data_IF_451827364002
#
_entry.id   IF_451827364002
#
_cell.length_a   1.000
_cell.length_b   1.000
_cell.length_c   1.000
_cell.angle_alpha   90.00
_cell.angle_beta   90.00
_cell.angle_gamma   90.00
#
_symmetry.space_group_name_H-M   'P 1'
#
loop_
_entity.id
_entity.type
_entity.pdbx_description
1 polymer ?
#
# COMPACT_ATOMS: atom_id res chain seq x y z
N UNK A 1 -17.86 6.04 17.11
CA UNK A 1 -18.40 4.66 16.47
C UNK A 1 -18.27 4.69 14.58
N UNK A 2 -19.42 5.04 14.56
CA UNK A 2 -19.77 4.79 12.75
C UNK A 2 -18.25 5.33 11.56
N UNK A 3 -17.78 6.61 12.47
CA UNK A 3 -16.50 6.77 11.71
C UNK A 3 -15.53 5.92 12.12
N UNK A 4 -15.01 5.23 12.44
CA UNK A 4 -14.59 4.31 12.54
C UNK A 4 -14.33 2.81 11.51
N UNK A 5 -15.85 2.64 11.70
CA UNK A 5 -16.46 1.65 10.95
C UNK A 5 -16.41 2.00 9.19
N UNK A 6 -16.74 3.00 9.43
CA UNK A 6 -16.63 3.62 7.82
C UNK A 6 -14.90 4.22 7.43
N UNK A 7 -14.49 4.21 8.15
CA UNK A 7 -12.59 3.89 7.62
C UNK A 7 -12.05 2.78 7.36
N UNK A 8 -12.79 1.72 8.17
CA UNK A 8 -12.65 0.26 8.07
C UNK A 8 -12.71 -0.13 6.50
N UNK A 9 -14.23 0.04 6.35
CA UNK A 9 -14.94 0.02 5.17
C UNK A 9 -14.18 -0.09 4.11
N UNK A 10 -13.75 1.79 4.08
CA UNK A 10 -13.01 2.41 3.13
C UNK A 10 -11.77 1.29 2.92
N UNK A 11 -11.01 0.96 3.98
CA UNK A 11 -9.58 0.39 3.68
C UNK A 11 -9.66 -0.70 3.25
N UNK A 12 -10.99 -1.51 3.53
CA UNK A 12 -11.04 -2.73 3.09
C UNK A 12 -11.51 -3.03 1.75
N UNK A 13 -11.79 -1.89 1.03
CA UNK A 13 -12.30 -1.59 -0.39
C UNK A 13 -11.08 -1.34 -1.11
N UNK A 14 -10.30 -0.20 -1.00
CA UNK A 14 -9.13 -0.11 -1.35
C UNK A 14 -8.53 -0.96 -1.48
N UNK A 15 -8.10 -2.13 -0.62
CA UNK A 15 -7.68 -3.36 -0.20
C UNK A 15 -7.82 -4.20 -1.60
N UNK A 16 -8.93 -4.80 -1.53
CA UNK A 16 -9.57 -5.09 -2.42
C UNK A 16 -9.28 -4.90 -4.35
N UNK A 17 -9.66 -3.52 -4.02
CA UNK A 17 -9.01 -2.89 -5.57
C UNK A 17 -7.50 -3.42 -5.95
N UNK A 18 -6.50 -2.96 -4.67
CA UNK A 18 -5.41 -3.85 -4.98
C UNK A 18 -5.16 -4.51 -5.64
N UNK A 19 -5.89 -5.75 -4.84
CA UNK A 19 -5.83 -7.40 -4.67
C UNK A 19 -6.51 -8.08 -6.18
N UNK A 20 -7.32 -7.13 -6.54
CA UNK A 20 -8.43 -7.46 -8.25
C UNK A 20 -7.62 -6.89 -9.27
N UNK A 21 -6.53 -5.88 -9.09
CA UNK A 21 -5.97 -5.11 -10.29
C UNK A 21 -7.09 -3.98 -10.59
N UNK A 22 -8.16 -3.63 -9.99
CA UNK A 22 -8.86 -2.31 -10.39
C UNK A 22 -8.05 -1.25 -10.25
N UNK A 23 -8.00 -0.31 -11.27
CA UNK A 23 -7.69 0.81 -10.62
C UNK A 23 -5.57 0.72 -10.16
N UNK A 24 -5.21 -0.09 -11.20
CA UNK A 24 -4.27 -0.55 -11.24
C UNK A 24 -2.94 0.53 -11.28
N UNK A 25 -3.56 1.59 -12.25
CA UNK A 25 -2.81 2.79 -13.10
C UNK A 25 -2.46 3.74 -11.89
N UNK A 26 -3.57 3.67 -11.29
CA UNK A 26 -3.52 5.11 -9.75
C UNK A 26 -3.18 4.60 -8.94
N UNK A 27 -3.11 2.95 -8.43
CA UNK A 27 -2.16 2.68 -7.55
C UNK A 27 -0.50 2.55 -7.72
N UNK A 28 -0.29 2.14 -8.46
CA UNK A 28 0.94 2.38 -9.21
C UNK A 28 1.34 3.84 -9.04
N UNK A 29 1.34 4.76 -9.40
CA UNK A 29 0.92 6.21 -9.35
C UNK A 29 0.96 6.62 -7.85
N UNK A 30 -0.34 6.06 -7.03
CA UNK A 30 0.04 6.54 -5.35
C UNK A 30 0.77 6.36 -4.94
N UNK A 31 1.73 5.18 -5.23
CA UNK A 31 2.75 4.07 -4.82
C UNK A 31 4.15 4.89 -4.78
N UNK A 32 3.92 5.32 -6.28
CA UNK A 32 5.56 6.21 -6.41
C UNK A 32 5.15 7.65 -5.81
N UNK A 33 4.32 8.08 -6.08
CA UNK A 33 4.06 9.35 -5.44
C UNK A 33 4.26 9.32 -3.84
N UNK A 34 4.39 8.19 -2.91
CA UNK A 34 3.89 8.04 -1.69
C UNK A 34 5.93 8.18 -1.46
N UNK A 35 6.19 7.02 -2.07
CA UNK A 35 8.10 6.41 -1.83
C UNK A 35 8.46 5.76 -3.26
N UNK A 36 9.12 6.40 -4.06
CA UNK A 36 9.78 5.73 -5.28
C UNK A 36 10.39 4.55 -5.39
N UNK A 37 11.40 4.59 -4.37
CA UNK A 37 12.26 3.80 -3.73
C UNK A 37 11.27 2.63 -3.51
N UNK A 38 10.34 2.38 -2.91
CA UNK A 38 9.58 1.25 -1.98
C UNK A 38 8.33 1.01 -2.63
N UNK A 39 7.97 1.83 -3.63
CA UNK A 39 6.32 1.58 -4.34
C UNK A 39 6.26 0.20 -4.74
N UNK A 40 7.13 -0.44 -4.98
CA UNK A 40 6.88 -1.68 -5.79
C UNK A 40 6.68 -2.76 -4.31
N UNK A 41 7.46 -2.49 -2.96
CA UNK A 41 7.15 -3.10 -2.09
C UNK A 41 5.70 -2.61 -1.07
N UNK A 42 5.59 -1.33 -0.94
CA UNK A 42 3.87 -1.05 -0.89
C UNK A 42 2.88 -1.93 -1.65
N UNK A 43 3.15 -2.15 -2.50
CA UNK A 43 2.11 -2.86 -3.45
C UNK A 43 2.06 -4.21 -3.22
N UNK A 44 3.04 -4.63 -3.09
CA UNK A 44 3.30 -6.35 -2.80
C UNK A 44 2.99 -6.58 -1.62
N UNK A 45 2.95 -6.11 -0.08
CA UNK A 45 2.66 -6.10 0.90
C UNK A 45 1.23 -6.01 1.19
N UNK A 46 0.31 -5.11 -0.09
CA UNK A 46 -0.76 -5.33 0.45
C UNK A 46 -1.61 -6.70 -0.90
N UNK A 47 -1.17 -6.43 -1.41
CA UNK A 47 -1.45 -7.45 -2.77
C UNK A 47 -1.29 -9.04 -2.26
N UNK A 48 -0.46 -9.31 -1.64
CA UNK A 48 0.21 -10.45 -0.95
C UNK A 48 -0.11 -11.03 0.60
N UNK A 49 -0.77 -9.47 1.03
CA UNK A 49 -0.65 -9.95 2.59
C UNK A 49 0.21 -9.77 3.23
N UNK A 50 1.54 -9.32 3.11
CA UNK A 50 2.86 -9.38 3.71
C UNK A 50 2.75 -8.45 4.70
N UNK A 51 3.80 -8.59 5.88
CA UNK A 51 4.04 -7.88 6.89
C UNK A 51 5.20 -7.02 6.73
N UNK A 52 5.34 -5.83 7.17
CA UNK A 52 7.08 -5.75 7.29
C UNK A 52 8.05 -6.77 7.78
N UNK A 53 7.81 -7.45 8.45
CA UNK A 53 8.24 -8.59 9.44
C UNK A 53 8.76 -9.88 8.04
N UNK A 54 7.57 -10.34 7.43
CA UNK A 54 7.65 -11.09 6.17
C UNK A 54 8.30 -10.89 5.34
N UNK A 55 8.31 -9.61 5.04
CA UNK A 55 9.27 -8.69 3.17
C UNK A 55 10.58 -8.89 3.80
N UNK A 56 11.11 -8.38 5.63
CA UNK A 56 12.41 -8.30 6.06
C UNK A 56 12.96 -10.25 5.92
N UNK A 57 11.58 -10.97 6.20
CA UNK A 57 12.61 -12.05 6.10
C UNK A 57 12.81 -12.61 4.54
N UNK A 58 12.21 -12.15 3.68
CA UNK A 58 12.65 -12.32 2.27
C UNK A 58 13.89 -11.77 2.24
N UNK A 59 14.14 -10.77 2.27
CA UNK A 59 15.65 -10.07 2.53
C UNK A 59 16.48 -10.46 3.04
N UNK A 60 16.59 -10.73 3.95
CA UNK A 60 17.34 -11.49 4.60
C UNK A 60 17.68 -12.99 4.17
N UNK A 61 17.00 -13.38 3.25
CA UNK A 61 16.94 -14.91 2.70
C UNK A 61 17.48 -14.83 0.88
N UNK A 62 17.78 -13.15 0.67
CA UNK A 62 17.81 -12.92 -0.30
C UNK A 62 17.45 -13.36 -1.51
N UNK A 63 16.27 -13.25 -1.32
CA UNK A 63 15.03 -13.21 -2.28
C UNK A 63 14.31 -11.75 -2.57
N UNK A 64 14.68 -10.69 -2.20
CA UNK A 64 14.66 -9.65 -2.47
C UNK A 64 15.48 -8.36 -1.93
N UNK A 65 15.79 -7.45 -2.81
CA UNK A 65 16.57 -6.20 -2.26
C UNK A 65 16.22 -5.52 -0.67
N UNK A 66 16.68 -5.22 0.43
CA UNK A 66 16.23 -4.88 1.72
C UNK A 66 16.14 -3.23 0.98
N UNK A 67 14.88 -3.54 1.79
CA UNK A 67 13.96 -2.58 2.36
C UNK A 67 15.14 -1.43 3.02
N UNK A 68 15.48 -0.12 2.61
CA UNK A 68 15.88 0.98 3.26
C UNK A 68 15.24 1.75 4.25
N UNK A 69 14.31 1.78 4.76
CA UNK A 69 13.25 1.56 5.82
C UNK A 69 12.66 1.21 6.98
N UNK A 70 13.11 1.35 7.98
CA UNK A 70 12.31 0.46 9.49
C UNK A 70 10.68 0.40 9.13
N UNK A 71 10.09 -0.38 10.24
CA UNK A 71 8.90 -0.76 10.17
C UNK A 71 7.89 0.46 10.29
N UNK A 72 8.02 1.31 11.42
CA UNK A 72 7.89 2.40 11.25
C UNK A 72 7.28 3.91 10.21
N UNK A 73 8.58 3.39 9.56
CA UNK A 73 8.42 4.60 8.46
C UNK A 73 7.88 3.73 6.93
N UNK A 74 8.18 2.86 7.13
CA UNK A 74 7.48 2.08 6.08
C UNK A 74 6.07 1.87 6.45
N UNK A 75 5.59 1.07 7.21
CA UNK A 75 4.01 1.26 7.58
C UNK A 75 3.39 2.95 7.62
N UNK A 76 4.47 3.92 7.54
CA UNK A 76 4.18 5.43 7.00
C UNK A 76 3.61 5.85 6.17
N UNK A 77 4.67 5.29 5.23
CA UNK A 77 4.88 5.85 3.91
C UNK A 77 3.19 5.21 3.04
N UNK A 78 3.24 3.62 3.50
CA UNK A 78 1.86 2.95 3.05
C UNK A 78 0.92 3.58 3.52
N UNK A 79 0.35 4.59 4.50
CA UNK A 79 -0.74 5.10 4.99
C UNK A 79 -0.81 6.34 3.97
N UNK A 80 0.07 6.75 3.34
CA UNK A 80 0.73 7.87 2.63
C UNK A 80 -0.23 7.73 1.73
N UNK A 81 0.64 6.49 1.01
CA UNK A 81 0.29 5.71 -0.11
C UNK A 81 -1.59 5.33 -0.23
N UNK A 82 -2.15 5.15 0.92
CA UNK A 82 -3.50 4.92 0.85
C UNK A 82 -4.61 5.70 0.73
N UNK A 83 -3.81 6.78 1.91
CA UNK A 83 -4.07 8.17 1.17
C UNK A 83 -4.44 8.94 -0.26
N UNK A 84 -3.24 8.36 -1.00
CA UNK A 84 -3.32 9.36 -1.98
C UNK A 84 -4.34 8.37 -3.16
N UNK A 85 -4.27 7.21 -2.91
CA UNK A 85 -4.18 6.14 -3.97
C UNK A 85 -6.24 6.71 -3.81
N UNK A 86 -6.61 6.74 -2.51
CA UNK A 86 -8.15 7.36 -2.55
C UNK A 86 -8.45 8.41 -3.06
N UNK A 87 -7.73 9.58 -3.21
CA UNK A 87 -7.91 10.66 -3.52
C UNK A 87 -8.09 10.75 -5.11
N UNK A 88 -7.45 9.78 -5.54
CA UNK A 88 -7.49 9.44 -7.29
C UNK A 88 -8.36 8.97 -7.32
N UNK A 89 -9.05 7.54 -6.68
CA UNK A 89 -10.63 7.39 -6.81
C UNK A 89 -11.64 8.25 -7.41
N UNK A 90 -11.42 9.00 -5.83
CA UNK A 90 -12.29 9.77 -5.44
C UNK A 90 -12.82 10.73 -7.46
N UNK A 91 -11.31 11.10 -7.53
CA UNK A 91 -11.55 12.61 -8.53
C UNK A 91 -11.77 11.84 -9.46
N UNK A 92 -11.65 10.09 -10.20
CA UNK A 92 -12.47 9.86 -11.29
C UNK A 92 -13.76 9.33 -11.04
N UNK A 93 -14.14 9.30 -9.61
CA UNK A 93 -15.91 8.91 -9.78
C UNK A 93 -16.60 9.75 -9.71
N UNK A 94 -16.22 10.99 -10.23
CA UNK A 94 -17.30 12.09 -10.59
C UNK A 94 -17.20 12.42 -11.82
#
# INVERSE_FOLDING_TARGET
MAVLRNRQKRYNQLVEYIRSGRYASLASSAAHRANEMIAEYILLSIRENKSYDALRTKWELKEMEQIPYCRTDFYGYRRLFYHLFDLGIRRIGK
#
